data_IF_384618924342
#
_entry.id   IF_384618924342
#
_cell.length_a   1.000
_cell.length_b   1.000
_cell.length_c   1.000
_cell.angle_alpha   90.00
_cell.angle_beta   90.00
_cell.angle_gamma   90.00
#
_symmetry.space_group_name_H-M   'P 1'
#
loop_
_entity.id
_entity.type
_entity.pdbx_description
1 polymer ?
#
# COMPACT_ATOMS: atom_id res chain seq x y z
N UNK A 1 8.98 32.41 -57.43
CA UNK A 1 8.83 31.44 -58.35
C UNK A 1 8.91 29.54 -57.92
N UNK A 2 7.77 29.39 -57.89
CA UNK A 2 7.63 27.09 -57.58
C UNK A 2 8.26 27.03 -58.96
N UNK A 3 8.33 26.30 -58.69
CA UNK A 3 7.30 24.47 -58.82
C UNK A 3 7.80 23.51 -58.54
N UNK A 4 7.06 22.67 -57.57
CA UNK A 4 6.29 21.88 -57.53
C UNK A 4 6.42 20.29 -58.08
N UNK A 5 6.18 19.05 -57.19
CA UNK A 5 5.25 17.95 -57.08
C UNK A 5 6.30 16.46 -57.99
N UNK A 6 6.43 15.61 -57.53
CA UNK A 6 5.76 14.35 -57.40
C UNK A 6 6.71 13.24 -58.88
N UNK A 7 6.94 11.77 -58.63
CA UNK A 7 5.77 10.92 -58.28
C UNK A 7 6.55 9.71 -57.59
N UNK A 8 6.26 8.31 -57.05
CA UNK A 8 5.51 7.30 -57.37
C UNK A 8 6.24 6.09 -58.14
N UNK A 9 6.59 5.05 -56.97
CA UNK A 9 5.81 4.16 -57.31
C UNK A 9 6.75 2.89 -56.52
N UNK A 10 6.19 1.46 -56.03
CA UNK A 10 5.08 0.74 -56.30
C UNK A 10 5.41 -0.28 -55.45
N UNK A 11 4.71 -1.47 -54.58
CA UNK A 11 4.08 -2.24 -54.17
C UNK A 11 2.76 -2.63 -53.49
N UNK A 12 1.63 -2.98 -54.14
CA UNK A 12 0.85 -3.98 -53.99
C UNK A 12 0.53 -4.47 -52.69
N UNK A 13 -0.68 -4.53 -52.31
CA UNK A 13 -1.97 -4.63 -53.07
C UNK A 13 -2.78 -5.85 -53.03
N UNK A 14 -3.19 -6.35 -51.89
CA UNK A 14 -4.61 -7.63 -52.15
C UNK A 14 -5.44 -7.16 -51.32
N UNK A 15 -6.39 -6.52 -51.53
CA UNK A 15 -7.64 -6.47 -51.58
C UNK A 15 -8.42 -7.89 -50.19
N UNK A 16 -9.19 -6.92 -49.46
CA UNK A 16 -10.69 -6.87 -49.58
C UNK A 16 -11.33 -7.74 -49.42
N UNK A 17 -12.33 -7.87 -48.67
CA UNK A 17 -13.82 -8.24 -48.26
C UNK A 17 -13.96 -7.62 -46.60
N UNK A 18 -15.33 -6.73 -47.17
CA UNK A 18 -17.19 -6.57 -46.25
C UNK A 18 -16.70 -5.96 -45.00
N UNK A 19 -16.58 -4.59 -45.74
CA UNK A 19 -17.38 -3.66 -44.14
C UNK A 19 -18.95 -3.88 -43.95
N UNK A 20 -19.15 -3.50 -43.00
CA UNK A 20 -20.45 -3.01 -42.43
C UNK A 20 -21.22 -3.37 -41.11
N UNK A 21 -20.71 -2.46 -40.24
CA UNK A 21 -21.89 -1.49 -39.36
C UNK A 21 -21.03 -0.79 -38.59
N UNK A 22 -20.73 0.54 -38.83
CA UNK A 22 -20.32 1.85 -37.77
C UNK A 22 -22.26 1.86 -37.46
N UNK A 23 -22.26 1.54 -36.00
CA UNK A 23 -23.62 2.27 -35.50
C UNK A 23 -22.85 3.23 -33.60
N UNK A 24 -22.41 4.56 -34.43
CA UNK A 24 -22.13 5.43 -33.21
C UNK A 24 -22.77 4.93 -32.07
N UNK A 25 -21.55 5.47 -31.07
CA UNK A 25 -21.97 5.43 -29.62
C UNK A 25 -22.09 7.12 -29.75
N UNK A 26 -23.21 7.33 -29.11
CA UNK A 26 -23.28 8.94 -28.87
C UNK A 26 -23.40 8.96 -27.35
N UNK A 27 -22.90 10.12 -26.34
CA UNK A 27 -22.98 10.20 -24.71
C UNK A 27 -24.05 10.21 -24.54
N UNK A 28 -23.96 9.04 -22.84
CA UNK A 28 -24.92 9.01 -22.51
C UNK A 28 -24.68 10.38 -21.57
N UNK A 29 -26.21 11.03 -21.09
CA UNK A 29 -26.45 12.02 -20.04
C UNK A 29 -27.05 11.05 -19.19
N UNK A 30 -26.33 11.89 -17.78
CA UNK A 30 -26.66 11.77 -16.53
C UNK A 30 -28.51 11.30 -15.77
N UNK A 31 -29.10 11.53 -16.56
CA UNK A 31 -30.26 11.22 -16.56
C UNK A 31 -31.00 10.09 -16.81
N UNK A 32 -30.42 9.37 -17.43
CA UNK A 32 -31.15 8.00 -18.07
C UNK A 32 -30.13 6.86 -17.02
N UNK A 33 -29.33 7.17 -15.99
CA UNK A 33 -28.49 6.66 -15.04
C UNK A 33 -29.23 6.07 -13.78
N UNK A 34 -30.43 6.83 -13.52
CA UNK A 34 -31.11 6.29 -12.18
C UNK A 34 -32.14 5.62 -12.09
N UNK A 35 -33.09 5.11 -13.33
CA UNK A 35 -34.14 4.19 -14.05
C UNK A 35 -33.22 3.00 -14.55
N UNK A 36 -32.05 2.90 -14.09
CA UNK A 36 -31.62 1.28 -13.76
C UNK A 36 -31.37 0.47 -12.41
N UNK A 37 -31.30 1.11 -11.62
CA UNK A 37 -31.16 0.58 -10.10
C UNK A 37 -32.38 0.46 -8.84
N UNK A 38 -33.67 1.17 -9.68
CA UNK A 38 -34.79 0.99 -8.88
C UNK A 38 -36.08 0.27 -9.74
N UNK A 39 -35.83 -1.35 -9.58
CA UNK A 39 -36.79 -1.94 -9.63
C UNK A 39 -36.98 -3.31 -9.19
N UNK A 40 -37.00 -3.42 -8.00
CA UNK A 40 -37.05 -4.85 -7.19
C UNK A 40 -37.67 -5.58 -7.05
N UNK A 41 -37.70 -6.61 -8.41
CA UNK A 41 -38.69 -7.31 -8.34
C UNK A 41 -38.18 -9.02 -9.33
N UNK A 42 -37.45 -9.60 -9.06
CA UNK A 42 -36.88 -10.38 -9.47
C UNK A 42 -35.58 -11.28 -8.70
N UNK A 43 -35.91 -11.34 -7.21
CA UNK A 43 -34.94 -11.95 -6.34
C UNK A 43 -35.33 -13.62 -5.94
N UNK A 44 -36.15 -13.83 -6.75
CA UNK A 44 -36.89 -15.39 -6.47
C UNK A 44 -36.33 -16.37 -7.40
N UNK A 45 -36.00 -15.90 -8.24
CA UNK A 45 -35.95 -17.34 -9.93
C UNK A 45 -34.40 -17.44 -10.02
N UNK A 46 -33.54 -16.62 -8.98
CA UNK A 46 -32.15 -17.04 -8.99
C UNK A 46 -32.05 -17.45 -8.22
N UNK A 47 -32.80 -18.90 -7.24
CA UNK A 47 -32.11 -19.18 -5.68
C UNK A 47 -32.64 -20.89 -6.10
N UNK A 48 -32.73 -20.81 -7.14
CA UNK A 48 -33.92 -22.14 -7.92
C UNK A 48 -32.64 -22.70 -9.05
N UNK A 49 -32.02 -21.72 -9.73
CA UNK A 49 -30.99 -22.62 -10.67
C UNK A 49 -29.62 -22.92 -10.06
N UNK A 50 -29.15 -22.02 -8.86
CA UNK A 50 -28.10 -22.31 -7.72
C UNK A 50 -27.63 -23.93 -7.10
N UNK A 51 -28.69 -24.07 -7.05
CA UNK A 51 -29.03 -25.66 -6.48
C UNK A 51 -29.02 -26.31 -7.07
N UNK A 52 -28.64 -26.48 -8.81
CA UNK A 52 -28.14 -27.65 -9.35
C UNK A 52 -27.10 -27.86 -9.82
N UNK A 53 -25.97 -27.10 -9.15
CA UNK A 53 -24.27 -27.32 -9.78
C UNK A 53 -23.59 -27.87 -8.68
N UNK A 54 -24.06 -28.99 -8.18
CA UNK A 54 -22.98 -29.89 -6.96
C UNK A 54 -21.32 -30.24 -7.96
N UNK A 55 -20.40 -29.53 -8.25
CA UNK A 55 -19.70 -29.47 -8.54
C UNK A 55 -18.65 -30.80 -6.76
N UNK A 56 -18.92 -32.11 -7.02
CA UNK A 56 -18.20 -32.58 -5.95
C UNK A 56 -16.57 -32.44 -6.11
N UNK A 57 -16.03 -32.07 -5.02
CA UNK A 57 -14.73 -32.12 -5.30
C UNK A 57 -13.52 -30.93 -4.42
N UNK A 58 -14.24 -30.33 -3.62
CA UNK A 58 -13.05 -29.44 -3.01
C UNK A 58 -12.99 -29.67 -1.32
N UNK A 59 -12.43 -30.39 -0.82
CA UNK A 59 -12.18 -30.12 0.89
C UNK A 59 -12.75 -28.99 1.45
N UNK A 60 -13.33 -29.16 2.47
CA UNK A 60 -14.42 -28.53 3.14
C UNK A 60 -13.27 -27.22 4.06
N UNK A 61 -13.38 -26.56 3.64
CA UNK A 61 -12.63 -25.28 4.71
C UNK A 61 -13.14 -24.74 5.62
N UNK A 62 -12.38 -25.44 6.72
CA UNK A 62 -12.96 -25.19 8.05
C UNK A 62 -13.16 -23.85 8.62
N UNK A 63 -14.43 -23.21 8.21
CA UNK A 63 -14.74 -21.79 8.28
C UNK A 63 -14.54 -21.36 10.01
N UNK A 64 -14.54 -21.88 10.87
CA UNK A 64 -13.72 -22.13 12.32
C UNK A 64 -12.58 -21.48 12.63
N UNK A 65 -12.41 -20.03 12.19
CA UNK A 65 -11.29 -19.13 13.16
C UNK A 65 -11.25 -18.10 12.32
N UNK A 66 -12.11 -17.61 12.06
CA UNK A 66 -12.02 -15.69 12.02
C UNK A 66 -12.48 -15.23 12.81
N UNK A 67 -12.30 -15.14 14.28
CA UNK A 67 -12.84 -14.35 15.03
C UNK A 67 -11.88 -12.72 15.22
N UNK A 68 -12.91 -11.66 14.40
CA UNK A 68 -12.09 -10.79 14.29
C UNK A 68 -11.70 -10.31 15.95
N UNK A 69 -10.65 -9.75 16.47
CA UNK A 69 -10.09 -9.46 17.45
C UNK A 69 -10.97 -8.32 17.58
N UNK A 70 -11.88 -8.16 18.66
CA UNK A 70 -12.50 -7.03 19.17
C UNK A 70 -11.50 -6.59 20.13
N UNK A 71 -11.34 -5.52 20.37
CA UNK A 71 -10.76 -4.57 21.41
C UNK A 71 -9.14 -5.24 22.05
N UNK A 72 -7.67 -4.73 20.79
CA UNK A 72 -7.10 -3.98 21.63
C UNK A 72 -7.56 -2.43 21.61
N UNK A 73 -7.29 -2.48 22.63
CA UNK A 73 -7.51 -0.65 23.02
C UNK A 73 -6.46 0.37 21.82
N UNK A 74 -7.26 0.77 20.99
CA UNK A 74 -6.36 1.58 19.98
C UNK A 74 -6.11 2.60 20.53
N UNK A 75 -4.30 2.51 20.88
CA UNK A 75 -3.36 3.79 21.67
C UNK A 75 -3.80 4.95 21.56
N UNK A 76 -5.09 5.18 20.98
CA UNK A 76 -5.54 6.37 20.09
C UNK A 76 -6.02 7.69 21.57
N UNK A 77 -5.38 8.79 21.62
CA UNK A 77 -5.49 9.49 22.57
C UNK A 77 -6.09 11.01 21.73
N UNK A 78 -7.17 11.65 21.69
CA UNK A 78 -7.92 12.14 20.87
C UNK A 78 -7.62 13.57 21.00
N UNK A 79 -7.15 14.11 22.06
CA UNK A 79 -7.13 15.03 23.17
C UNK A 79 -5.31 15.78 22.15
N UNK A 80 -4.93 14.69 22.54
CA UNK A 80 -3.35 14.94 22.35
C UNK A 80 -2.79 14.65 20.54
N UNK A 81 -3.98 14.19 19.91
CA UNK A 81 -4.21 13.58 18.38
C UNK A 81 -2.77 12.65 18.63
N UNK A 82 -2.80 11.49 19.77
CA UNK A 82 -1.98 10.73 19.06
C UNK A 82 -2.08 9.46 19.64
N UNK A 83 -1.36 8.10 18.39
CA UNK A 83 -1.27 7.09 18.80
C UNK A 83 0.00 6.05 18.74
N UNK A 84 -0.34 4.84 19.28
CA UNK A 84 1.04 4.33 19.32
C UNK A 84 1.21 3.35 17.91
N UNK A 85 2.28 2.67 17.33
CA UNK A 85 2.64 2.20 16.47
C UNK A 85 3.23 1.08 16.66
N UNK A 86 3.24 -0.15 15.96
CA UNK A 86 4.58 -0.64 14.99
C UNK A 86 4.95 0.05 13.58
N UNK A 87 6.04 0.89 13.89
CA UNK A 87 7.12 1.15 12.61
C UNK A 87 7.66 0.32 11.92
N UNK A 88 7.94 -0.93 12.56
CA UNK A 88 9.06 -1.71 11.77
C UNK A 88 8.83 -3.21 12.36
N UNK A 89 8.79 -4.43 11.84
CA UNK A 89 9.11 -5.75 12.89
C UNK A 89 10.87 -6.88 11.96
N UNK A 90 11.27 -5.40 11.41
CA UNK A 90 12.67 -5.87 10.45
C UNK A 90 11.79 -7.05 9.12
N UNK A 91 10.84 -7.22 8.87
CA UNK A 91 10.60 -8.03 8.24
C UNK A 91 11.83 -8.67 6.81
N UNK A 92 11.95 -9.93 6.46
CA UNK A 92 12.22 -10.05 5.14
C UNK A 92 11.49 -9.66 3.97
N UNK A 93 11.52 -8.33 3.06
CA UNK A 93 11.32 -8.48 1.67
C UNK A 93 11.50 -8.17 1.01
N UNK A 94 11.01 -8.17 -0.52
CA UNK A 94 11.69 -7.98 -2.33
C UNK A 94 11.50 -6.32 -1.72
N UNK A 95 12.90 -5.70 -1.95
CA UNK A 95 13.13 -3.81 -1.95
C UNK A 95 14.34 -4.13 -3.03
N UNK A 96 13.75 -2.70 -4.37
CA UNK A 96 14.54 -1.94 -4.84
C UNK A 96 15.71 -1.21 -4.37
N UNK A 97 16.93 -1.44 -4.31
CA UNK A 97 18.22 -0.68 -3.59
C UNK A 97 18.95 0.02 -4.58
N UNK A 98 19.37 1.16 -4.90
CA UNK A 98 20.54 1.25 -5.82
C UNK A 98 21.96 1.25 -4.98
N UNK A 99 22.65 0.32 -5.62
CA UNK A 99 23.10 0.02 -6.66
C UNK A 99 22.51 -1.28 -7.40
N UNK A 100 21.93 -1.56 -5.63
CA UNK A 100 22.05 -3.43 -5.85
C UNK A 100 20.87 -4.24 -6.83
N UNK A 101 20.21 -3.31 -7.09
CA UNK A 101 18.68 -3.42 -7.75
C UNK A 101 18.14 -4.12 -7.05
N UNK A 102 16.82 -5.09 -7.63
CA UNK A 102 16.02 -6.11 -6.52
C UNK A 102 16.71 -7.00 -5.56
N UNK A 103 16.77 -6.99 -4.29
CA UNK A 103 17.81 -7.74 -3.37
C UNK A 103 16.05 -8.19 -2.35
N UNK A 104 16.53 -9.15 -1.47
CA UNK A 104 15.79 -9.45 -0.34
C UNK A 104 16.33 -8.71 0.54
N UNK A 105 15.66 -8.08 1.24
CA UNK A 105 16.42 -7.05 2.17
C UNK A 105 15.50 -7.87 3.68
N UNK A 106 16.61 -7.46 4.91
CA UNK A 106 16.22 -7.65 5.88
C UNK A 106 16.63 -6.26 6.74
N UNK A 107 15.74 -6.31 7.43
CA UNK A 107 15.99 -5.23 8.49
C UNK A 107 16.47 -5.93 10.00
N UNK A 108 17.66 -5.58 10.57
CA UNK A 108 18.61 -6.23 12.18
C UNK A 108 17.52 -5.23 12.94
N UNK A 109 16.71 -5.84 13.47
CA UNK A 109 15.80 -4.93 14.65
C UNK A 109 16.58 -5.13 15.88
N UNK A 110 18.03 -5.38 16.14
CA UNK A 110 18.77 -5.17 17.53
C UNK A 110 18.98 -3.62 17.30
N UNK A 111 18.83 -3.19 18.83
CA UNK A 111 19.06 -2.14 19.50
C UNK A 111 20.56 -1.53 18.85
N UNK A 112 21.70 -2.32 18.54
CA UNK A 112 22.93 -1.55 17.93
C UNK A 112 22.88 -1.41 16.53
N UNK A 113 21.93 -2.11 15.68
CA UNK A 113 21.77 -1.89 14.29
C UNK A 113 21.07 -0.87 13.75
N UNK A 114 20.36 -0.32 14.97
CA UNK A 114 19.43 0.72 14.22
C UNK A 114 19.83 2.19 14.93
N UNK A 115 19.81 3.05 13.96
CA UNK A 115 20.45 4.46 14.86
C UNK A 115 19.00 5.41 14.94
N UNK A 116 18.75 5.43 15.99
CA UNK A 116 17.58 5.97 16.45
C UNK A 116 17.51 7.40 16.55
N UNK A 117 18.37 8.19 16.47
CA UNK A 117 18.33 9.57 16.63
C UNK A 117 17.25 10.25 16.17
N UNK A 118 17.45 10.55 14.89
CA UNK A 118 16.02 10.96 13.88
C UNK A 118 14.51 10.84 14.69
N UNK A 119 14.49 9.66 15.16
CA UNK A 119 13.00 9.45 15.55
C UNK A 119 12.63 9.49 16.61
N UNK A 120 14.07 9.67 17.43
CA UNK A 120 14.22 10.33 19.00
C UNK A 120 13.95 11.80 19.20
N UNK A 121 14.38 12.84 18.31
CA UNK A 121 14.43 13.61 18.25
C UNK A 121 13.47 14.49 18.32
N UNK A 122 11.83 13.94 18.08
CA UNK A 122 10.63 14.91 18.05
C UNK A 122 10.37 15.51 17.40
N UNK A 123 11.36 15.54 16.11
CA UNK A 123 10.80 15.88 15.10
C UNK A 123 11.38 15.11 13.55
N UNK A 124 10.87 13.64 13.73
CA UNK A 124 10.91 13.28 12.39
C UNK A 124 9.71 13.00 12.03
N UNK A 125 9.12 13.59 10.46
CA UNK A 125 8.39 13.57 10.11
C UNK A 125 6.98 12.40 10.43
N UNK A 126 5.89 12.72 10.48
CA UNK A 126 4.82 11.49 9.91
C UNK A 126 4.20 11.86 8.39
N UNK A 127 4.62 11.00 7.61
CA UNK A 127 4.10 11.35 6.35
C UNK A 127 3.03 10.56 5.25
N UNK A 128 2.33 10.97 4.33
CA UNK A 128 1.33 10.74 3.85
C UNK A 128 1.98 9.77 2.95
N UNK A 129 1.98 8.52 3.01
CA UNK A 129 2.28 7.61 1.57
C UNK A 129 3.97 8.08 1.09
N UNK A 130 5.18 8.33 2.05
CA UNK A 130 6.31 8.58 1.73
C UNK A 130 6.45 9.96 1.81
N UNK A 131 5.46 10.79 0.76
CA UNK A 131 5.53 11.78 0.03
C UNK A 131 6.11 13.17 0.58
N UNK A 132 7.48 13.24 -0.11
CA UNK A 132 8.56 14.18 0.32
C UNK A 132 8.43 15.89 -0.57
N UNK A 133 7.46 15.57 -1.35
CA UNK A 133 7.67 16.64 -2.41
C UNK A 133 7.10 18.21 -1.98
N UNK A 134 6.40 18.01 -0.75
CA UNK A 134 5.94 18.78 -0.40
C UNK A 134 5.63 19.32 1.35
N UNK A 135 5.39 20.11 1.93
CA UNK A 135 5.12 20.22 3.41
C UNK A 135 2.99 19.97 3.59
N UNK A 136 2.28 19.88 2.82
CA UNK A 136 1.21 19.24 3.00
C UNK A 136 1.08 17.62 3.03
N UNK A 137 1.90 17.06 2.53
CA UNK A 137 2.41 15.59 3.07
C UNK A 137 2.51 15.71 4.37
N UNK A 138 3.21 16.32 5.34
CA UNK A 138 2.95 15.86 6.43
C UNK A 138 2.26 16.14 7.87
N UNK A 139 1.50 15.12 7.60
CA UNK A 139 0.59 14.48 8.71
C UNK A 139 0.95 14.95 9.99
N UNK A 140 2.22 14.86 10.42
CA UNK A 140 2.52 15.16 11.88
C UNK A 140 3.58 15.09 12.07
N UNK A 141 3.99 14.49 13.06
CA UNK A 141 5.54 13.97 13.89
C UNK A 141 5.58 12.46 15.07
N UNK A 142 6.98 11.97 14.61
CA UNK A 142 7.29 11.22 16.20
C UNK A 142 7.20 11.90 17.09
N UNK A 143 7.07 11.43 18.27
CA UNK A 143 7.13 12.38 19.70
C UNK A 143 7.95 11.21 20.73
N UNK A 144 7.85 10.36 20.22
CA UNK A 144 8.04 8.92 21.18
C UNK A 144 8.73 7.97 20.48
N UNK A 145 9.97 7.29 20.26
CA UNK A 145 10.56 5.80 19.48
C UNK A 145 11.54 5.16 20.44
N UNK A 146 11.14 3.86 20.20
CA UNK A 146 12.05 2.67 20.82
C UNK A 146 12.33 1.36 20.30
N UNK A 147 13.49 1.31 20.32
CA UNK A 147 13.58 -0.82 19.89
C UNK A 147 13.11 -1.71 20.93
N UNK A 148 12.35 -2.54 20.97
CA UNK A 148 11.22 -3.35 21.82
C UNK A 148 11.52 -4.53 21.58
N UNK A 149 11.70 -6.25 22.00
CA UNK A 149 11.60 -7.15 22.09
C UNK A 149 11.77 -7.81 19.76
N UNK A 150 12.38 -6.87 19.68
CA UNK A 150 12.55 -7.15 17.93
C UNK A 150 11.91 -6.50 17.23
N UNK A 151 11.67 -5.18 17.85
CA UNK A 151 10.43 -4.08 17.11
C UNK A 151 10.29 -2.90 17.31
N UNK A 152 10.27 -2.19 16.19
CA UNK A 152 9.86 -0.62 16.42
C UNK A 152 8.81 -0.37 16.83
N UNK A 153 8.83 0.71 17.59
CA UNK A 153 7.50 1.25 18.25
C UNK A 153 8.09 2.49 18.53
N UNK A 154 6.56 3.98 18.05
CA UNK A 154 6.58 4.87 17.77
C UNK A 154 5.21 5.73 18.75
N UNK A 155 5.47 6.53 19.31
CA UNK A 155 4.11 7.66 19.10
C UNK A 155 4.51 8.46 18.12
N UNK A 156 3.24 8.70 17.19
CA UNK A 156 2.78 9.40 16.10
C UNK A 156 2.11 10.87 16.63
N UNK A 157 2.05 12.11 16.58
CA UNK A 157 1.29 12.82 16.66
C UNK A 157 0.35 13.66 15.39
N UNK A 158 -0.48 13.89 15.08
CA UNK A 158 -1.03 13.99 14.27
C UNK A 158 -1.50 15.66 13.93
N UNK A 159 -0.54 16.45 12.87
CA UNK A 159 -1.54 17.68 12.75
C UNK A 159 -3.05 17.89 12.94
N UNK A 160 -3.03 19.58 13.86
CA UNK A 160 -4.34 19.91 13.83
C UNK A 160 -4.77 20.95 12.31
N UNK A 161 -3.70 20.76 11.47
CA UNK A 161 -4.21 21.23 10.27
C UNK A 161 -5.31 21.18 9.37
N UNK A 162 -5.99 21.55 8.72
CA UNK A 162 -7.27 21.25 8.19
C UNK A 162 -7.27 19.70 7.50
N UNK A 163 -6.16 20.31 6.35
CA UNK A 163 -5.76 19.34 5.25
C UNK A 163 -5.27 17.81 5.79
N UNK A 164 -4.92 17.49 7.23
CA UNK A 164 -4.52 16.68 7.83
C UNK A 164 -6.50 16.07 8.83
N UNK A 165 -6.91 16.29 8.25
CA UNK A 165 -8.58 16.14 9.37
C UNK A 165 -8.60 14.86 8.85
N UNK A 166 -9.03 14.38 7.04
CA UNK A 166 -9.48 13.59 6.57
C UNK A 166 -8.41 12.11 6.95
N UNK A 167 -7.43 12.33 6.84
CA UNK A 167 -6.58 10.99 7.50
C UNK A 167 -6.66 10.88 8.51
N UNK A 168 -6.64 11.75 9.53
CA UNK A 168 -6.83 11.53 11.20
C UNK A 168 -8.19 11.06 12.03
N UNK A 169 -9.70 10.93 10.67
CA UNK A 169 -10.82 10.33 11.10
C UNK A 169 -10.54 9.11 10.56
N UNK A 170 -9.43 8.62 9.51
CA UNK A 170 -9.60 6.78 9.25
C UNK A 170 -8.49 6.50 10.14
N UNK A 171 -7.72 7.13 10.83
CA UNK A 171 -6.86 6.17 11.66
C UNK A 171 -8.06 6.16 13.37
N UNK A 172 -8.60 7.56 13.54
CA UNK A 172 -9.43 7.25 14.42
C UNK A 172 -10.95 6.50 14.59
N UNK A 173 -11.37 6.12 13.29
CA UNK A 173 -12.29 4.95 12.65
C UNK A 173 -11.46 3.72 12.48
N UNK A 174 -9.92 3.89 12.45
CA UNK A 174 -9.59 2.63 11.91
C UNK A 174 -9.76 1.77 10.72
N UNK A 175 -9.65 2.88 9.58
CA UNK A 175 -9.91 2.26 8.07
C UNK A 175 -8.68 2.33 7.53
N UNK A 176 -7.63 3.08 8.50
CA UNK A 176 -6.26 3.72 7.92
C UNK A 176 -5.49 3.10 8.99
N UNK A 177 -4.43 1.98 8.82
CA UNK A 177 -3.87 1.68 9.96
C UNK A 177 -2.22 1.07 10.25
N UNK A 178 -2.07 0.87 8.87
CA UNK A 178 -0.93 0.24 8.47
C UNK A 178 -0.11 1.43 7.88
N UNK A 179 1.38 1.10 8.50
CA UNK A 179 3.04 1.83 8.79
C UNK A 179 3.86 1.22 7.89
N UNK A 180 4.71 2.49 7.51
CA UNK A 180 5.78 2.11 7.06
C UNK A 180 6.96 3.44 7.78
N UNK A 181 7.76 2.93 7.71
CA UNK A 181 9.46 3.86 7.27
C UNK A 181 10.11 3.71 6.48
N UNK A 182 10.42 5.52 6.40
CA UNK A 182 11.81 5.28 5.08
C UNK A 182 12.96 5.23 5.78
N UNK A 183 13.91 4.68 5.62
CA UNK A 183 15.69 4.91 5.97
C UNK A 183 16.61 4.83 5.09
N UNK A 184 17.45 4.55 5.53
CA UNK A 184 18.84 4.73 4.66
C UNK A 184 19.85 3.43 5.58
N UNK A 185 20.22 2.45 4.82
CA UNK A 185 20.82 1.76 5.22
C UNK A 185 22.77 2.25 4.63
N UNK A 186 23.35 2.29 5.99
CA UNK A 186 24.95 2.44 6.00
C UNK A 186 25.37 1.29 5.73
N UNK A 187 25.42 0.23 6.02
CA UNK A 187 25.82 -1.42 5.89
C UNK A 187 24.64 -2.57 5.45
N UNK A 188 25.40 -3.66 4.47
CA UNK A 188 24.78 -4.86 4.91
C UNK A 188 25.48 -5.58 5.28
N UNK A 189 24.92 -6.85 5.54
CA UNK A 189 25.92 -7.55 5.86
C UNK A 189 25.13 -8.80 4.83
N UNK A 190 25.61 -9.42 3.71
CA UNK A 190 25.22 -10.75 3.21
C UNK A 190 25.33 -11.83 3.83
N UNK A 191 24.56 -12.52 3.62
CA UNK A 191 24.26 -14.10 4.01
C UNK A 191 23.44 -14.96 2.63
N UNK A 192 23.95 -15.46 2.75
CA UNK A 192 23.36 -16.77 1.20
C UNK A 192 23.25 -17.88 2.11
N UNK A 193 21.29 -18.28 1.84
CA UNK A 193 20.50 -19.39 3.05
C UNK A 193 21.27 -20.70 1.87
N UNK A 194 21.63 -21.26 3.08
CA UNK A 194 22.26 -23.08 2.38
C UNK A 194 23.28 -22.75 0.64
N UNK A 195 23.02 -23.97 0.30
CA UNK A 195 24.00 -24.68 -0.78
C UNK A 195 22.51 -23.83 -2.27
N UNK A 196 23.03 -22.70 -2.65
CA UNK A 196 21.96 -22.29 -4.02
C UNK A 196 20.83 -21.41 -3.63
N UNK A 197 21.15 -21.27 -2.43
CA UNK A 197 19.68 -19.99 -1.77
C UNK A 197 19.81 -18.74 -2.56
N UNK A 198 19.07 -17.93 -1.80
CA UNK A 198 19.19 -16.40 -2.19
C UNK A 198 19.66 -16.11 -0.97
N UNK A 199 20.64 -14.61 -1.95
CA UNK A 199 21.32 -14.11 -0.65
C UNK A 199 20.31 -12.96 -0.25
N UNK A 200 20.53 -13.00 1.01
CA UNK A 200 19.94 -12.05 1.87
C UNK A 200 20.84 -11.18 2.39
N UNK A 201 20.18 -9.54 2.34
CA UNK A 201 20.78 -8.52 2.53
C UNK A 201 20.33 -8.08 3.73
N UNK A 202 21.00 -8.15 4.73
CA UNK A 202 20.92 -7.71 6.05
C UNK A 202 21.26 -6.77 6.41
N UNK A 203 20.10 -5.57 6.64
CA UNK A 203 20.80 -4.09 7.05
C UNK A 203 21.06 -4.17 8.64
N UNK A 204 22.34 -4.00 9.06
CA UNK A 204 22.94 -3.89 10.21
C UNK A 204 23.48 -2.96 10.87
N UNK A 205 23.62 -1.70 9.69
CA UNK A 205 23.68 -0.32 10.49
C UNK A 205 23.10 0.68 9.80
N UNK A 206 21.49 1.13 10.32
CA UNK A 206 20.62 1.97 9.04
C UNK A 206 19.92 3.05 10.18
N UNK A 207 19.10 3.41 9.43
CA UNK A 207 18.30 4.76 10.44
C UNK A 207 17.58 5.36 9.59
N UNK A 208 16.14 5.04 10.38
CA UNK A 208 15.07 5.36 9.61
C UNK A 208 14.69 6.93 10.10
N UNK A 209 14.19 7.98 9.52
CA UNK A 209 14.23 8.93 9.26
C UNK A 209 13.02 9.80 9.11
N UNK A 210 11.84 8.77 9.12
CA UNK A 210 10.27 8.89 8.67
C UNK A 210 9.31 7.90 9.01
N UNK A 211 8.06 8.06 9.51
CA UNK A 211 7.44 7.21 9.52
C UNK A 211 6.32 7.57 8.80
N UNK A 212 5.64 6.91 7.44
CA UNK A 212 4.51 6.95 6.73
C UNK A 212 3.20 6.51 7.56
N UNK A 213 2.05 7.04 7.33
CA UNK A 213 0.89 6.20 7.34
C UNK A 213 0.88 5.85 5.47
N UNK A 214 0.23 4.41 5.03
CA UNK A 214 0.35 3.90 4.09
C UNK A 214 -1.00 3.04 3.67
N UNK A 215 -1.44 2.75 2.57
CA UNK A 215 -2.59 2.45 2.32
C UNK A 215 -2.19 0.65 2.19
N UNK A 216 -1.02 0.70 1.56
CA UNK A 216 -0.27 -0.57 2.08
C UNK A 216 0.84 -0.83 2.26
N UNK A 217 1.38 -1.71 3.36
CA UNK A 217 2.55 -2.08 4.23
C UNK A 217 3.49 -2.96 3.48
N UNK A 218 4.53 -2.97 3.55
CA UNK A 218 5.52 -4.05 2.98
C UNK A 218 5.46 -5.18 4.32
N UNK A 219 5.52 -4.58 5.60
CA UNK A 219 5.02 -5.03 7.02
C UNK A 219 3.92 -5.40 7.39
N UNK A 220 3.54 -6.54 7.42
CA UNK A 220 1.62 -6.32 7.68
C UNK A 220 2.07 -6.57 9.46
N UNK A 221 2.80 -6.50 9.54
CA UNK A 221 2.64 -6.04 11.29
C UNK A 221 2.97 -4.85 11.71
N UNK A 222 3.43 -3.49 10.85
CA UNK A 222 3.53 -2.54 10.82
C UNK A 222 2.43 -1.57 10.73
N UNK A 223 1.72 -1.41 12.23
CA UNK A 223 0.14 -1.22 12.17
C UNK A 223 -0.03 -0.10 13.40
N UNK A 224 -0.93 0.65 13.60
CA UNK A 224 -1.32 1.55 14.28
C UNK A 224 -2.06 0.34 15.55
N UNK A 225 -1.71 0.08 16.87
CA UNK A 225 -1.50 -0.54 17.76
C UNK A 225 -3.12 0.25 18.76
#
# INVERSE_FOLDING_TARGET
MMPFFSAGARALLIQDHDARRAAALAPLNMETAVDLVMNARTLRDLDGELRARRVSGMPAVDAKRFVPSTGAPISLNRASRTVEVIWSTGVRSRNFVQPYGWIMEELDMAPSAVRMDVLRSGRAPVLDTHRRDGAAHVLGRVVAARIEGGRGYATLQFSTATDVEPVWQRVVDGTLRSISAGYRVHRYDQRREGAGGETIYRAVDWEPYEISMVPVPIDYEAMVR
#
